data_IF_053986218073
#
_entry.id   IF_053986218073
#
_cell.length_a   1.000
_cell.length_b   1.000
_cell.length_c   1.000
_cell.angle_alpha   90.00
_cell.angle_beta   90.00
_cell.angle_gamma   90.00
#
_symmetry.space_group_name_H-M   'P 1'
#
loop_
_entity.id
_entity.type
_entity.pdbx_description
1 polymer ?
#
# COMPACT_ATOMS: atom_id res chain seq x y z
N UNK A 1 -5.92 -0.62 -5.00
CA UNK A 1 -4.62 -0.28 -4.34
C UNK A 1 -4.78 0.02 -2.81
N UNK A 2 -3.71 -0.21 -2.03
CA UNK A 2 -3.61 0.21 -0.61
C UNK A 2 -2.61 1.42 -0.50
N UNK A 3 -1.34 1.22 -0.12
CA UNK A 3 -0.26 2.21 -0.38
C UNK A 3 0.62 1.76 -1.60
N UNK A 4 0.83 2.65 -2.58
CA UNK A 4 1.66 2.34 -3.78
C UNK A 4 0.94 1.47 -4.83
N UNK A 5 1.05 0.15 -4.70
CA UNK A 5 0.14 -0.80 -5.40
C UNK A 5 -0.86 -1.44 -4.36
N UNK A 6 -1.18 -2.74 -4.44
CA UNK A 6 -2.14 -3.43 -3.50
C UNK A 6 -1.52 -3.91 -2.12
N UNK A 7 -0.57 -3.12 -1.59
CA UNK A 7 0.33 -3.52 -0.48
C UNK A 7 0.07 -2.56 0.74
N UNK A 8 -0.39 -3.10 1.88
CA UNK A 8 -0.52 -2.29 3.13
C UNK A 8 0.77 -2.23 4.02
N UNK A 9 1.87 -1.74 3.41
CA UNK A 9 3.06 -1.23 4.13
C UNK A 9 2.83 0.25 4.66
N UNK A 10 3.04 0.61 5.97
CA UNK A 10 2.56 1.90 6.52
C UNK A 10 3.37 3.16 6.03
N UNK A 11 2.66 4.09 5.37
CA UNK A 11 3.29 5.17 4.57
C UNK A 11 3.25 6.58 5.25
#
# INVERSE_FOLDING_TARGET
>A
VCCGYKLCHPC
#
